data_IF_873459996939
#
_entry.id   IF_873459996939
#
_cell.length_a   1.000
_cell.length_b   1.000
_cell.length_c   1.000
_cell.angle_alpha   90.00
_cell.angle_beta   90.00
_cell.angle_gamma   90.00
#
_symmetry.space_group_name_H-M   'P 1'
#
loop_
_entity.id
_entity.type
_entity.pdbx_description
1 polymer ?
#
# COMPACT_ATOMS: atom_id res chain seq x y z
N UNK A 1 -10.11 33.54 -9.70
CA UNK A 1 -10.12 32.44 -9.45
C UNK A 1 -10.87 32.38 -8.28
N UNK A 2 -11.97 31.62 -9.20
CA UNK A 2 -13.66 31.28 -8.18
C UNK A 2 -12.98 31.03 -6.46
N UNK A 3 -13.90 30.88 -5.27
CA UNK A 3 -14.10 30.98 -4.12
C UNK A 3 -14.02 29.13 -4.38
N UNK A 4 -14.56 29.11 -4.92
CA UNK A 4 -15.22 27.17 -5.01
C UNK A 4 -14.01 26.60 -5.59
N UNK A 5 -13.13 27.02 -6.35
CA UNK A 5 -11.85 26.47 -6.87
C UNK A 5 -10.92 26.13 -5.72
N UNK A 6 -10.77 27.09 -5.16
CA UNK A 6 -10.05 27.22 -3.99
C UNK A 6 -10.50 26.74 -2.75
N UNK A 7 -11.68 26.09 -2.59
CA UNK A 7 -12.30 25.19 -1.80
C UNK A 7 -11.94 23.66 -2.08
N UNK A 8 -12.16 23.19 -3.32
CA UNK A 8 -11.84 21.79 -3.77
C UNK A 8 -10.51 21.62 -3.75
N UNK A 9 -9.52 22.59 -4.27
CA UNK A 9 -8.31 22.81 -3.62
C UNK A 9 -7.88 21.88 -2.12
N UNK A 10 -8.55 23.09 -1.12
CA UNK A 10 -8.36 22.84 0.36
C UNK A 10 -8.81 21.29 0.70
N UNK A 11 -10.32 21.14 0.46
CA UNK A 11 -10.74 19.93 0.72
C UNK A 11 -9.63 18.14 0.19
N UNK A 12 -8.96 18.60 -1.07
CA UNK A 12 -8.45 17.73 -1.79
C UNK A 12 -6.72 17.45 -1.05
N UNK A 13 -6.21 18.82 -0.73
CA UNK A 13 -5.11 18.83 -0.75
C UNK A 13 -4.86 19.43 0.78
N UNK A 14 -5.71 19.63 1.96
CA UNK A 14 -5.55 19.41 3.26
C UNK A 14 -5.17 18.40 3.83
N UNK A 15 -3.67 18.22 4.71
CA UNK A 15 -3.37 17.53 5.58
C UNK A 15 -3.74 18.73 6.58
N UNK A 16 -4.55 18.11 7.73
CA UNK A 16 -5.06 18.89 8.70
C UNK A 16 -3.67 19.33 9.79
N UNK A 17 -3.48 20.39 10.09
CA UNK A 17 -2.14 20.60 11.06
C UNK A 17 -2.86 19.46 12.26
N UNK A 18 -1.59 18.64 12.60
CA UNK A 18 -1.78 18.31 14.04
C UNK A 18 -1.24 18.84 14.86
N UNK A 19 -2.30 18.74 16.25
CA UNK A 19 -1.47 19.84 17.42
C UNK A 19 -0.12 19.81 17.74
N UNK A 20 0.75 18.75 17.88
CA UNK A 20 2.28 18.61 17.61
C UNK A 20 2.77 19.03 16.60
N UNK A 21 2.07 19.38 15.23
CA UNK A 21 2.98 20.11 13.77
C UNK A 21 3.15 21.36 14.03
N UNK A 22 4.28 21.65 13.75
CA UNK A 22 4.75 23.10 13.74
C UNK A 22 5.58 23.72 12.31
N UNK A 23 5.47 24.91 12.54
CA UNK A 23 6.02 26.20 11.46
C UNK A 23 7.55 25.81 11.12
N UNK A 24 8.54 25.79 10.40
CA UNK A 24 9.48 25.56 10.01
C UNK A 24 10.34 27.51 9.92
N UNK A 25 10.88 27.52 9.92
CA UNK A 25 11.99 29.19 9.62
C UNK A 25 11.67 29.08 8.31
N UNK A 26 11.46 28.34 7.25
CA UNK A 26 11.64 28.14 6.06
C UNK A 26 9.96 28.32 5.82
N UNK A 27 9.16 28.63 7.07
CA UNK A 27 8.04 28.71 6.64
C UNK A 27 7.00 27.42 6.25
N UNK A 28 7.35 26.57 5.99
CA UNK A 28 6.57 25.46 5.79
C UNK A 28 6.29 25.01 7.22
N UNK A 29 5.35 23.66 6.54
CA UNK A 29 4.47 23.24 7.90
C UNK A 29 5.54 21.70 8.14
N UNK A 30 5.86 21.01 9.09
CA UNK A 30 6.93 20.36 9.48
C UNK A 30 5.74 19.54 10.97
N UNK A 31 5.93 18.15 10.31
CA UNK A 31 5.35 16.85 11.46
C UNK A 31 5.93 16.67 12.73
N UNK A 32 5.25 17.09 13.47
CA UNK A 32 5.26 16.77 15.03
C UNK A 32 6.62 15.89 15.31
N UNK A 33 5.93 14.86 14.36
CA UNK A 33 6.53 13.42 14.90
C UNK A 33 7.92 12.58 14.39
N UNK A 34 7.52 13.09 12.42
CA UNK A 34 9.24 12.60 12.07
C UNK A 34 9.63 13.82 11.85
N UNK A 35 9.21 14.77 12.04
CA UNK A 35 10.29 16.38 11.84
C UNK A 35 10.85 16.60 10.68
N UNK A 36 10.00 15.99 9.57
CA UNK A 36 9.58 16.26 7.98
C UNK A 36 8.90 17.11 7.80
N UNK A 37 8.90 17.81 6.75
CA UNK A 37 7.84 18.96 5.87
C UNK A 37 6.95 17.88 5.33
N UNK A 38 5.97 18.61 5.70
CA UNK A 38 4.32 18.18 5.44
C UNK A 38 3.74 19.44 4.22
N UNK A 39 4.64 19.99 3.81
CA UNK A 39 4.59 20.95 2.59
C UNK A 39 5.54 20.95 1.55
N UNK A 40 5.50 21.35 0.64
CA UNK A 40 6.88 21.88 -0.11
C UNK A 40 6.66 23.32 -0.97
N UNK A 41 7.39 24.02 -1.56
CA UNK A 41 6.88 25.07 -2.09
C UNK A 41 6.91 24.37 -3.62
N UNK A 42 6.10 24.99 -4.60
CA UNK A 42 6.51 24.60 -6.09
C UNK A 42 7.39 25.43 -6.57
N UNK A 43 7.95 24.99 -7.74
CA UNK A 43 9.07 25.70 -8.48
C UNK A 43 8.91 26.81 -8.49
N UNK A 44 10.49 27.90 -8.82
CA UNK A 44 10.23 29.01 -8.85
C UNK A 44 9.47 29.62 -10.23
N UNK A 45 8.45 30.74 -9.30
CA UNK A 45 7.35 31.46 -10.86
C UNK A 45 6.35 30.56 -10.69
N UNK A 46 6.10 29.36 -10.10
CA UNK A 46 4.63 28.81 -10.25
C UNK A 46 4.27 29.00 -8.73
N UNK A 47 2.65 29.35 -8.80
CA UNK A 47 1.80 29.18 -8.14
C UNK A 47 0.30 28.43 -8.79
N UNK A 48 -0.30 27.42 -7.45
CA UNK A 48 -1.44 27.35 -8.31
C UNK A 48 -2.92 27.48 -7.61
N UNK A 49 -3.44 28.09 -7.47
CA UNK A 49 -4.59 28.58 -6.56
C UNK A 49 -4.23 29.50 -5.83
N UNK A 50 -3.59 30.30 -6.53
CA UNK A 50 -2.95 31.51 -5.11
C UNK A 50 -1.71 31.09 -4.17
N UNK A 51 -1.67 29.71 -4.34
CA UNK A 51 -0.39 28.97 -3.64
C UNK A 51 0.80 28.54 -3.79
N UNK A 52 2.01 29.12 -2.92
CA UNK A 52 3.27 28.81 -3.40
C UNK A 52 3.66 26.96 -2.89
N UNK A 53 2.73 26.67 -1.71
CA UNK A 53 2.83 25.36 -1.39
C UNK A 53 2.26 24.61 -1.35
N UNK A 54 2.55 23.55 -1.67
CA UNK A 54 2.17 22.47 -1.58
C UNK A 54 2.00 21.08 -0.51
N UNK A 55 0.69 20.36 -0.81
CA UNK A 55 0.83 19.15 0.47
C UNK A 55 2.58 18.17 0.17
N UNK A 56 3.04 17.96 1.10
CA UNK A 56 3.97 16.48 0.61
C UNK A 56 4.11 15.59 1.81
N UNK A 57 3.75 13.71 1.14
CA UNK A 57 3.68 13.06 2.59
C UNK A 57 5.02 13.15 3.27
N UNK A 58 4.74 13.65 4.60
CA UNK A 58 5.99 12.91 5.58
C UNK A 58 6.15 11.63 5.67
N UNK A 59 7.11 11.01 6.63
CA UNK A 59 7.59 9.66 6.74
C UNK A 59 5.90 8.90 7.39
N UNK A 60 5.68 9.43 8.19
CA UNK A 60 4.24 9.35 8.84
C UNK A 60 3.46 9.14 8.28
N UNK A 61 2.97 9.12 7.24
CA UNK A 61 1.72 9.67 6.14
C UNK A 61 2.18 8.42 4.86
N UNK A 62 4.05 8.63 4.29
CA UNK A 62 4.11 7.80 3.39
C UNK A 62 4.08 5.73 4.30
N UNK A 63 4.45 5.91 5.03
CA UNK A 63 4.43 4.37 6.07
C UNK A 63 3.12 3.80 6.52
N UNK A 64 2.58 5.06 6.80
CA UNK A 64 0.71 4.48 6.39
C UNK A 64 -0.26 4.56 5.27
N UNK A 65 0.62 4.75 4.36
CA UNK A 65 -0.02 4.66 2.67
C UNK A 65 0.83 3.52 2.25
N UNK A 66 1.90 3.13 2.72
CA UNK A 66 2.67 2.07 2.65
C UNK A 66 1.61 0.67 2.92
N UNK A 67 1.63 0.82 4.48
CA UNK A 67 1.01 -0.53 5.16
C UNK A 67 -0.36 -0.36 4.95
N UNK A 68 -1.20 0.31 4.39
CA UNK A 68 -2.59 0.48 3.79
C UNK A 68 -2.72 -0.31 2.82
N UNK A 69 -1.50 0.19 1.67
CA UNK A 69 -1.70 -0.47 0.37
C UNK A 69 -0.84 -1.98 0.23
N UNK A 70 -0.15 -2.49 1.38
CA UNK A 70 0.24 -3.50 1.20
C UNK A 70 -0.54 -4.55 1.68
N UNK A 71 -1.90 -4.16 2.77
CA UNK A 71 -2.89 -4.88 3.38
C UNK A 71 -4.08 -4.89 2.52
N UNK A 72 -4.11 -3.88 1.16
CA UNK A 72 -5.05 -4.26 0.11
C UNK A 72 -4.78 -5.03 -1.00
N UNK A 73 -3.50 -5.15 -1.47
CA UNK A 73 -2.80 -5.47 -2.29
C UNK A 73 -3.03 -7.56 -1.80
N UNK A 74 -2.26 -7.83 -0.62
CA UNK A 74 -2.82 -8.73 0.30
C UNK A 74 -4.37 -9.52 0.02
N UNK A 75 -5.55 -8.55 0.42
CA UNK A 75 -6.83 -8.87 0.37
C UNK A 75 -7.19 -8.92 -1.21
N UNK A 76 -6.68 -8.13 -2.25
CA UNK A 76 -7.23 -8.63 -3.37
C UNK A 76 -6.30 -9.60 -3.91
N UNK A 77 -5.22 -10.20 -3.37
CA UNK A 77 -4.37 -11.22 -3.93
C UNK A 77 -5.44 -12.37 -3.15
N UNK A 78 -5.85 -12.59 -2.22
CA UNK A 78 -6.84 -13.20 -0.90
C UNK A 78 -8.30 -13.63 -2.33
N UNK A 79 -8.97 -12.39 -2.30
CA UNK A 79 -9.96 -12.26 -3.06
C UNK A 79 -10.28 -13.05 -4.40
N UNK A 80 -9.14 -12.27 -4.92
CA UNK A 80 -8.96 -13.24 -6.62
C UNK A 80 -8.45 -14.97 -6.35
N UNK A 81 -7.71 -15.04 -5.44
CA UNK A 81 -7.71 -16.61 -5.33
C UNK A 81 -9.04 -17.41 -5.14
N UNK A 82 -9.82 -16.59 -4.33
CA UNK A 82 -10.75 -17.62 -3.74
C UNK A 82 -12.25 -16.99 -4.85
N UNK A 83 -12.34 -15.84 -5.57
CA UNK A 83 -13.22 -15.79 -6.74
C UNK A 83 -12.60 -17.01 -7.94
N UNK A 84 -11.20 -17.29 -8.23
CA UNK A 84 -11.13 -18.42 -8.99
C UNK A 84 -11.14 -19.79 -8.34
N UNK A 85 -10.49 -20.24 -7.03
CA UNK A 85 -11.43 -21.54 -6.39
C UNK A 85 -13.01 -21.40 -6.84
N UNK A 86 -13.36 -20.62 -6.49
CA UNK A 86 -14.95 -20.66 -6.67
C UNK A 86 -15.21 -21.30 -8.39
N UNK A 87 -14.54 -20.68 -9.27
CA UNK A 87 -14.79 -20.80 -10.25
C UNK A 87 -14.41 -22.39 -10.78
N UNK A 88 -13.37 -22.80 -10.39
CA UNK A 88 -12.23 -23.86 -10.58
C UNK A 88 -12.84 -25.15 -10.25
N UNK A 89 -13.37 -25.30 -8.71
CA UNK A 89 -13.57 -25.77 -7.72
C UNK A 89 -15.33 -26.24 -7.65
N UNK A 90 -15.66 -27.32 -8.49
CA UNK A 90 -17.00 -27.63 -7.81
C UNK A 90 -17.57 -28.44 -6.19
N UNK A 91 -16.38 -29.26 -6.05
CA UNK A 91 -16.43 -30.07 -4.63
C UNK A 91 -16.08 -28.27 -3.49
N UNK A 92 -16.62 -28.43 -2.53
CA UNK A 92 -16.16 -27.14 -1.56
C UNK A 92 -15.35 -28.02 -1.05
N UNK A 93 -14.38 -29.06 -0.66
CA UNK A 93 -13.81 -29.50 -0.10
C UNK A 93 -12.20 -28.96 -0.67
N UNK A 94 -12.50 -28.72 -1.93
CA UNK A 94 -10.45 -28.71 -2.59
C UNK A 94 -10.83 -27.36 -2.56
N UNK A 95 -11.80 -26.48 -2.11
CA UNK A 95 -11.79 -24.47 -1.59
C UNK A 95 -10.84 -24.51 -0.89
N UNK A 96 -10.85 -25.23 0.37
CA UNK A 96 -9.92 -25.39 1.56
C UNK A 96 -8.51 -26.52 1.77
N UNK A 97 -8.47 -26.46 0.61
CA UNK A 97 -7.24 -27.58 0.34
C UNK A 97 -6.02 -26.72 0.36
N UNK A 98 -5.29 -27.03 1.37
CA UNK A 98 -3.79 -26.41 1.43
C UNK A 98 -2.82 -27.69 2.01
N UNK A 99 -1.48 -27.16 1.97
CA UNK A 99 -0.51 -28.55 2.12
C UNK A 99 -0.78 -28.45 3.95
N UNK A 100 -1.50 -27.70 4.94
CA UNK A 100 -1.19 -27.79 6.27
C UNK A 100 -2.55 -28.52 6.06
N UNK A 101 -3.38 -28.88 5.29
CA UNK A 101 -4.66 -29.36 5.59
C UNK A 101 -4.81 -30.57 4.39
N UNK A 102 -3.63 -31.07 4.39
CA UNK A 102 -3.18 -32.43 3.54
C UNK A 102 -3.87 -33.41 4.56
N UNK A 103 -4.52 -34.53 4.24
CA UNK A 103 -4.54 -35.78 5.29
C UNK A 103 -3.33 -36.63 5.48
N UNK A 104 -2.27 -36.46 4.20
CA UNK A 104 -0.81 -37.51 4.97
C UNK A 104 -1.19 -38.71 4.12
N UNK A 105 -2.30 -38.99 3.30
CA UNK A 105 -2.45 -40.00 2.61
C UNK A 105 -1.82 -40.72 1.42
N UNK A 106 -0.91 -39.54 0.39
CA UNK A 106 -0.36 -39.26 -0.26
C UNK A 106 0.82 -39.28 -0.09
N UNK A 107 2.30 -39.95 -0.10
CA UNK A 107 3.14 -39.97 0.36
C UNK A 107 4.54 -38.41 -0.72
N UNK A 108 3.62 -38.28 -2.00
CA UNK A 108 4.40 -37.52 -3.21
C UNK A 108 3.53 -36.08 -2.39
N UNK A 109 2.90 -35.91 -1.44
CA UNK A 109 2.60 -34.44 -1.16
C UNK A 109 3.49 -33.85 -0.57
N UNK A 110 4.63 -34.70 0.27
CA UNK A 110 5.91 -34.31 0.85
C UNK A 110 6.82 -33.26 -0.54
N UNK A 111 7.20 -34.36 -1.19
CA UNK A 111 8.07 -34.21 -2.45
C UNK A 111 7.18 -33.18 -2.69
N UNK A 112 6.46 -32.68 -3.55
CA UNK A 112 5.68 -31.39 -4.05
C UNK A 112 5.44 -30.27 -2.95
N UNK A 113 5.08 -30.07 -1.63
CA UNK A 113 5.99 -29.41 -0.47
C UNK A 113 7.04 -29.16 -1.21
N UNK A 114 8.10 -30.02 -0.59
CA UNK A 114 9.52 -29.48 -0.90
C UNK A 114 9.87 -28.55 -1.97
N UNK A 115 9.36 -29.18 -3.31
CA UNK A 115 9.41 -28.14 -4.41
C UNK A 115 9.03 -27.05 -4.38
N UNK A 116 7.91 -26.73 -3.79
CA UNK A 116 7.18 -25.21 -3.55
C UNK A 116 8.34 -24.75 -2.79
N UNK A 117 8.45 -25.39 -1.83
CA UNK A 117 9.60 -24.31 -0.81
C UNK A 117 10.77 -24.60 -1.46
N UNK A 118 11.10 -24.64 -2.40
CA UNK A 118 12.55 -24.55 -2.99
C UNK A 118 12.23 -24.25 -4.30
N UNK A 119 11.52 -23.58 -4.78
CA UNK A 119 11.16 -23.28 -5.98
C UNK A 119 12.21 -21.90 -6.45
N UNK A 120 12.20 -21.10 -5.66
CA UNK A 120 13.53 -20.20 -6.50
C UNK A 120 14.97 -20.89 -7.27
N UNK A 121 15.42 -22.41 -6.17
CA UNK A 121 16.63 -22.61 -6.37
C UNK A 121 16.56 -23.79 -7.44
N UNK A 122 14.75 -24.29 -7.72
CA UNK A 122 14.79 -25.35 -8.38
C UNK A 122 14.62 -24.26 -10.06
N UNK A 123 13.88 -23.25 -10.04
CA UNK A 123 14.01 -22.21 -11.21
C UNK A 123 14.98 -22.47 -11.88
N UNK A 124 16.04 -21.74 -11.23
CA UNK A 124 17.09 -21.74 -11.57
C UNK A 124 18.08 -22.62 -12.15
N UNK A 125 17.62 -23.50 -11.42
CA UNK A 125 18.91 -25.15 -12.15
C UNK A 125 18.22 -26.11 -13.20
N UNK A 126 17.07 -25.17 -14.06
CA UNK A 126 16.43 -25.36 -14.89
C UNK A 126 16.81 -24.68 -15.75
N UNK A 127 18.29 -24.84 -16.63
CA UNK A 127 19.20 -24.61 -17.90
C UNK A 127 19.00 -25.69 -19.08
#
# INVERSE_FOLDING_TARGET
MSDYDNAIFRLATSQEAEPEDYTGEDGLLYCGSCRQPKEAYFPEGKAFFGRDRHPKECDCQRKRRETLEASHREYKHREEVERLKRKGFTDPAMKSWTFGNDNGKCPQMEKARRYVEQWEQIKDGNH
#
